data_IF_539398220246
#
_entry.id   IF_539398220246
#
_cell.length_a   1.000
_cell.length_b   1.000
_cell.length_c   1.000
_cell.angle_alpha   90.00
_cell.angle_beta   90.00
_cell.angle_gamma   90.00
#
_symmetry.space_group_name_H-M   'P 1'
#
loop_
_entity.id
_entity.type
_entity.pdbx_description
1 polymer ?
#
# COMPACT_ATOMS: atom_id res chain seq x y z
N UNK A 1 -6.41 -6.38 -30.77
CA UNK A 1 -6.25 -7.67 -30.00
C UNK A 1 -6.33 -7.75 -27.99
N UNK A 2 -6.38 -8.93 -27.81
CA UNK A 2 -6.28 -8.82 -26.05
C UNK A 2 -5.40 -8.41 -25.46
N UNK A 3 -4.07 -8.42 -26.08
CA UNK A 3 -3.33 -7.99 -25.11
C UNK A 3 -2.95 -6.40 -25.57
N UNK A 4 -3.65 -5.85 -26.25
CA UNK A 4 -3.53 -4.56 -26.96
C UNK A 4 -3.89 -3.20 -25.71
N UNK A 5 -3.19 -2.27 -25.81
CA UNK A 5 -2.76 -1.26 -24.81
C UNK A 5 -4.39 -0.47 -24.50
N UNK A 6 -5.06 -0.41 -25.53
CA UNK A 6 -6.62 0.01 -25.46
C UNK A 6 -6.81 -0.93 -24.25
N UNK A 7 -7.58 -2.06 -24.88
CA UNK A 7 -7.99 -3.32 -24.44
C UNK A 7 -7.25 -3.25 -23.00
N UNK A 8 -6.30 -2.77 -22.45
CA UNK A 8 -5.92 -2.93 -20.99
C UNK A 8 -6.12 -2.02 -20.55
N UNK A 9 -6.24 -1.00 -21.05
CA UNK A 9 -6.90 0.57 -20.83
C UNK A 9 -8.68 -0.10 -19.95
N UNK A 10 -9.46 -0.58 -20.97
CA UNK A 10 -10.69 -0.78 -20.81
C UNK A 10 -10.48 -1.66 -19.18
N UNK A 11 -9.74 -2.80 -19.45
CA UNK A 11 -9.32 -3.59 -17.90
C UNK A 11 -8.95 -2.95 -16.94
N UNK A 12 -8.32 -2.16 -17.05
CA UNK A 12 -7.88 -1.13 -16.10
C UNK A 12 -8.96 -0.85 -15.12
N UNK A 13 -9.76 0.34 -15.53
CA UNK A 13 -10.83 1.05 -15.89
C UNK A 13 -12.29 -0.02 -15.10
N UNK A 14 -12.27 -0.82 -15.54
CA UNK A 14 -13.15 -2.26 -14.98
C UNK A 14 -12.66 -2.74 -13.56
N UNK A 15 -11.58 -2.57 -13.29
CA UNK A 15 -11.07 -2.27 -12.06
C UNK A 15 -11.25 -1.48 -11.01
N UNK A 16 -10.85 -0.32 -11.62
CA UNK A 16 -11.67 0.94 -10.93
C UNK A 16 -13.36 0.85 -10.20
N UNK A 17 -13.96 0.16 -11.25
CA UNK A 17 -14.99 0.33 -11.18
C UNK A 17 -15.39 -0.98 -9.92
N UNK A 18 -14.93 -1.77 -10.14
CA UNK A 18 -14.94 -2.79 -8.89
C UNK A 18 -14.47 -2.56 -8.04
N UNK A 19 -13.51 -1.53 -7.36
CA UNK A 19 -12.93 -1.31 -6.49
C UNK A 19 -14.18 0.05 -5.69
N UNK A 20 -14.62 0.72 -6.76
CA UNK A 20 -15.69 1.55 -6.28
C UNK A 20 -17.20 0.75 -5.60
N UNK A 21 -17.18 -0.51 -6.22
CA UNK A 21 -18.27 -1.22 -5.78
C UNK A 21 -17.85 -2.07 -4.75
N UNK A 22 -16.78 -1.66 -4.01
CA UNK A 22 -16.24 -2.56 -2.90
C UNK A 22 -15.84 -3.90 -3.33
N UNK A 23 -15.69 -4.02 -4.49
CA UNK A 23 -15.53 -5.86 -4.52
C UNK A 23 -13.74 -5.44 -5.06
N UNK A 24 -12.84 -5.66 -3.59
CA UNK A 24 -11.76 -4.99 -3.77
C UNK A 24 -10.95 -6.65 -4.39
N UNK A 25 -11.76 -7.49 -4.30
CA UNK A 25 -10.58 -9.01 -5.19
C UNK A 25 -10.79 -8.98 -6.37
N UNK A 26 -12.06 -8.83 -6.94
CA UNK A 26 -12.30 -8.47 -8.40
C UNK A 26 -11.73 -7.36 -9.07
N UNK A 27 -11.44 -6.08 -8.18
CA UNK A 27 -10.73 -5.20 -8.31
C UNK A 27 -8.99 -5.45 -8.88
N UNK A 28 -8.41 -5.90 -7.70
CA UNK A 28 -7.10 -6.61 -7.76
C UNK A 28 -6.74 -7.42 -9.04
N UNK A 29 -7.75 -8.64 -9.02
CA UNK A 29 -7.85 -9.37 -9.53
C UNK A 29 -7.55 -8.52 -11.93
N UNK A 30 -8.38 -7.73 -11.88
CA UNK A 30 -8.44 -7.01 -12.80
C UNK A 30 -7.24 -5.50 -12.67
N UNK A 31 -6.92 -5.12 -11.87
CA UNK A 31 -5.40 -4.59 -12.25
C UNK A 31 -4.18 -5.19 -12.71
N UNK A 32 -4.34 -6.73 -11.55
CA UNK A 32 -2.69 -7.30 -11.97
C UNK A 32 -3.10 -7.92 -13.35
N UNK A 33 -4.45 -8.36 -14.49
CA UNK A 33 -4.41 -8.47 -15.16
C UNK A 33 -4.00 -7.44 -16.37
N UNK A 34 -4.36 -6.36 -16.44
CA UNK A 34 -4.01 -5.01 -17.32
C UNK A 34 -2.13 -4.37 -16.36
N UNK A 35 -1.67 -4.99 -15.59
CA UNK A 35 -0.51 -4.80 -15.58
C UNK A 35 0.54 -5.26 -16.24
N UNK A 36 0.33 -6.84 -15.81
CA UNK A 36 0.59 -8.15 -16.77
C UNK A 36 0.78 -7.93 -18.15
N UNK A 37 -0.59 -7.81 -18.82
CA UNK A 37 -0.54 -7.24 -20.31
C UNK A 37 -0.59 -6.12 -20.72
N UNK A 38 0.27 -5.25 -19.82
CA UNK A 38 1.28 -3.76 -20.41
C UNK A 38 2.95 -4.22 -20.21
N UNK A 39 3.23 -5.62 -19.44
CA UNK A 39 4.39 -6.28 -19.25
C UNK A 39 4.65 -6.92 -20.75
N UNK A 40 3.72 -7.41 -21.43
CA UNK A 40 4.24 -8.33 -22.59
C UNK A 40 3.76 -6.88 -23.50
N UNK A 41 3.14 -6.55 -24.11
CA UNK A 41 2.91 -5.35 -24.67
C UNK A 41 3.75 -4.30 -24.98
N UNK A 42 4.68 -4.08 -24.07
CA UNK A 42 5.66 -2.75 -23.53
C UNK A 42 6.61 -3.52 -23.56
N UNK A 43 7.97 -2.79 -24.20
CA UNK A 43 9.63 -2.95 -24.24
C UNK A 43 10.00 -2.74 -22.57
N UNK A 44 10.64 -3.09 -22.19
CA UNK A 44 11.30 -3.29 -20.65
C UNK A 44 11.79 -1.85 -20.36
N UNK A 45 12.20 -1.27 -21.06
CA UNK A 45 12.67 -0.06 -21.36
C UNK A 45 11.37 1.27 -21.21
N UNK A 46 10.46 1.08 -21.92
CA UNK A 46 9.76 1.95 -21.51
C UNK A 46 8.12 1.51 -21.07
N UNK A 47 8.23 0.56 -20.00
CA UNK A 47 7.39 -0.21 -19.07
C UNK A 47 7.49 1.06 -17.63
N UNK A 48 8.86 1.31 -16.99
CA UNK A 48 8.56 2.27 -16.39
C UNK A 48 8.21 3.71 -16.29
N UNK A 49 8.15 4.51 -17.42
CA UNK A 49 7.77 5.25 -17.50
C UNK A 49 6.63 5.26 -18.65
N UNK A 50 5.59 4.08 -18.77
CA UNK A 50 4.43 4.26 -19.47
C UNK A 50 3.16 4.27 -18.71
N UNK A 51 2.65 5.86 -18.71
CA UNK A 51 1.44 6.02 -17.74
C UNK A 51 0.35 5.38 -17.60
N UNK A 52 -0.37 3.97 -18.00
CA UNK A 52 -1.35 3.39 -18.24
C UNK A 52 -0.62 2.79 -17.15
N UNK A 53 0.45 2.06 -17.42
CA UNK A 53 0.78 0.94 -16.22
C UNK A 53 0.98 1.41 -14.95
N UNK A 54 1.42 2.83 -14.72
CA UNK A 54 1.98 3.83 -13.83
C UNK A 54 0.74 3.93 -12.93
N UNK A 55 -0.68 4.36 -13.74
CA UNK A 55 -2.11 4.48 -13.34
C UNK A 55 -2.37 3.34 -12.63
N UNK A 56 -2.13 2.29 -13.19
CA UNK A 56 -2.79 0.50 -12.72
C UNK A 56 -1.52 0.42 -11.04
N UNK A 57 -0.85 0.94 -11.39
CA UNK A 57 0.10 0.81 -9.92
C UNK A 57 -0.37 1.65 -8.86
N UNK A 58 -0.68 2.76 -9.25
CA UNK A 58 -1.49 3.04 -8.38
C UNK A 58 -3.17 3.13 -7.64
N UNK A 59 -3.51 2.60 -9.07
CA UNK A 59 -5.07 1.88 -8.29
C UNK A 59 -4.70 0.57 -7.65
N UNK A 60 -3.55 0.02 -7.63
CA UNK A 60 -3.84 -1.14 -6.75
C UNK A 60 -3.12 -0.60 -5.40
N UNK A 61 -2.01 -0.30 -5.33
CA UNK A 61 -1.42 0.82 -4.42
C UNK A 61 -2.90 0.98 -3.20
N UNK A 62 -3.74 2.30 -4.09
CA UNK A 62 -5.15 2.17 -3.18
C UNK A 62 -6.09 1.43 -2.52
N UNK A 63 -6.08 0.41 -3.70
CA UNK A 63 -6.73 -1.11 -3.28
C UNK A 63 -6.24 -1.93 -1.87
N UNK A 64 -4.90 -1.87 -1.74
CA UNK A 64 -4.08 -2.27 -0.63
C UNK A 64 -4.63 -1.73 0.58
N UNK A 65 -4.28 -0.38 0.16
CA UNK A 65 -4.93 0.87 1.47
C UNK A 65 -5.79 -0.18 2.15
N UNK A 66 -7.27 0.09 1.21
CA UNK A 66 -8.74 0.11 1.74
C UNK A 66 -8.66 -1.60 2.61
N UNK A 67 -8.02 -2.38 1.53
CA UNK A 67 -7.98 -3.87 2.17
C UNK A 67 -6.76 -4.01 3.83
N UNK A 68 -6.31 -2.91 4.01
CA UNK A 68 -5.45 -2.71 5.49
C UNK A 68 -4.13 -3.26 5.26
N UNK A 69 -3.54 -3.36 3.86
CA UNK A 69 -2.60 -4.07 3.42
C UNK A 69 -1.33 -3.12 3.13
N UNK A 70 -1.17 -2.29 4.15
CA UNK A 70 -0.39 -1.04 4.43
C UNK A 70 1.27 -1.56 4.02
N UNK A 71 1.82 -2.39 3.80
CA UNK A 71 3.52 -2.17 3.44
C UNK A 71 3.65 -2.70 2.01
N UNK A 72 2.18 -3.65 1.40
CA UNK A 72 2.15 -3.84 -0.04
C UNK A 72 1.57 -2.18 -1.18
N UNK A 73 0.74 -1.18 0.08
CA UNK A 73 0.30 -0.02 -0.42
C UNK A 73 1.34 0.51 -0.81
N UNK A 74 2.61 0.41 0.67
CA UNK A 74 3.26 1.40 0.36
C UNK A 74 4.55 1.25 -0.94
N UNK A 75 4.53 -0.06 -1.00
CA UNK A 75 5.35 -0.61 -1.99
C UNK A 75 5.15 0.09 -3.41
N UNK A 76 3.97 -0.62 -3.83
CA UNK A 76 3.38 -0.22 -5.08
C UNK A 76 3.37 1.97 -5.14
N UNK A 77 2.73 2.42 -4.26
CA UNK A 77 3.41 3.90 -3.96
C UNK A 77 4.24 4.51 -4.53
N UNK A 78 5.35 3.88 -3.87
CA UNK A 78 6.81 4.09 -3.86
C UNK A 78 7.01 3.84 -5.33
N UNK A 79 6.95 2.68 -6.17
CA UNK A 79 6.59 2.52 -7.78
C UNK A 79 6.44 3.09 -8.53
N UNK A 80 5.03 3.73 -7.86
CA UNK A 80 4.62 4.96 -9.19
C UNK A 80 5.02 5.93 -8.82
N UNK A 81 5.62 6.48 -7.71
CA UNK A 81 6.05 8.02 -7.85
C UNK A 81 7.63 7.07 -8.45
N UNK A 82 8.41 6.50 -8.37
CA UNK A 82 9.56 6.39 -8.91
C UNK A 82 9.01 6.49 -10.40
N UNK A 83 8.23 6.01 -11.17
CA UNK A 83 7.70 6.05 -12.69
C UNK A 83 7.06 7.73 -13.04
N UNK A 84 6.83 8.32 -12.26
CA UNK A 84 5.83 9.35 -12.75
C UNK A 84 7.00 10.35 -12.23
N UNK A 85 7.71 10.34 -11.83
CA UNK A 85 9.39 11.40 -11.36
C UNK A 85 9.83 11.60 -12.75
N UNK A 86 10.33 10.06 -13.30
CA UNK A 86 11.03 9.86 -14.99
C UNK A 86 10.09 10.47 -16.17
N UNK A 87 8.77 10.72 -15.69
CA UNK A 87 7.90 11.34 -16.76
C UNK A 87 7.80 12.46 -16.72
N UNK A 88 6.98 12.94 -15.69
CA UNK A 88 7.04 14.81 -15.59
C UNK A 88 7.54 15.61 -14.62
N UNK A 89 8.90 14.95 -13.98
CA UNK A 89 9.46 15.60 -12.80
C UNK A 89 8.98 15.29 -11.70
N UNK A 90 9.92 15.88 -10.65
CA UNK A 90 9.69 15.96 -9.09
C UNK A 90 8.50 16.31 -8.88
N UNK A 91 8.27 17.79 -8.88
CA UNK A 91 7.27 18.68 -8.59
C UNK A 91 5.88 18.90 -9.55
N UNK A 92 5.42 17.62 -10.49
CA UNK A 92 4.32 17.33 -10.90
C UNK A 92 3.05 17.27 -9.65
N UNK A 93 2.19 18.02 -9.49
CA UNK A 93 0.88 17.44 -8.76
C UNK A 93 0.99 15.70 -8.56
N UNK A 94 1.05 14.71 -9.36
CA UNK A 94 1.02 13.50 -8.83
C UNK A 94 1.64 13.35 -8.18
N UNK A 95 3.21 13.37 -8.34
CA UNK A 95 4.38 12.81 -7.66
C UNK A 95 4.22 13.30 -6.32
N UNK A 96 3.46 14.69 -6.18
CA UNK A 96 3.09 15.52 -4.99
C UNK A 96 2.35 14.69 -3.75
N UNK A 97 1.16 14.51 -4.98
CA UNK A 97 0.04 13.66 -4.03
C UNK A 97 0.37 12.13 -3.90
N UNK A 98 0.89 11.17 -4.38
CA UNK A 98 1.54 9.90 -4.31
C UNK A 98 2.67 10.05 -2.50
N UNK A 99 3.49 11.28 -3.07
CA UNK A 99 4.02 11.42 -1.62
C UNK A 99 3.63 11.47 -0.31
N UNK A 100 2.57 12.89 -0.32
CA UNK A 100 1.60 12.88 0.94
C UNK A 100 0.98 11.74 0.82
N UNK A 101 0.46 10.66 0.25
CA UNK A 101 -0.36 9.65 0.59
C UNK A 101 0.79 8.68 1.33
N UNK A 102 1.98 8.67 1.15
CA UNK A 102 3.11 7.68 1.50
C UNK A 102 3.42 8.14 2.84
N UNK A 103 3.79 8.92 3.06
CA UNK A 103 4.04 9.57 3.73
C UNK A 103 2.52 9.47 4.99
N UNK A 104 1.38 9.58 4.74
CA UNK A 104 0.10 9.75 5.79
C UNK A 104 0.38 7.95 6.23
N UNK A 105 0.53 6.90 5.20
CA UNK A 105 1.01 5.42 5.94
C UNK A 105 2.19 5.38 6.29
N UNK A 106 3.33 6.02 6.25
CA UNK A 106 4.34 5.92 7.26
C UNK A 106 4.06 6.81 8.85
N UNK A 107 2.95 7.54 9.04
CA UNK A 107 2.46 7.86 9.95
C UNK A 107 1.79 6.92 10.89
N UNK A 108 1.05 6.67 10.16
CA UNK A 108 -0.08 6.04 10.95
C UNK A 108 0.87 4.15 11.27
N UNK A 109 1.40 3.96 10.75
CA UNK A 109 2.14 2.50 10.93
C UNK A 109 3.52 2.84 12.61
N UNK A 110 3.66 4.46 12.25
CA UNK A 110 4.46 4.75 13.62
C UNK A 110 3.61 5.29 14.75
N UNK A 111 2.54 5.55 14.77
CA UNK A 111 1.38 5.69 15.53
C UNK A 111 1.27 4.19 16.41
N UNK A 112 0.87 3.20 15.71
CA UNK A 112 0.16 1.96 15.57
C UNK A 112 1.61 0.83 16.68
N UNK A 113 2.74 1.30 15.72
CA UNK A 113 3.98 0.52 16.61
C UNK A 113 4.69 1.73 18.44
N UNK A 114 4.16 2.41 18.33
CA UNK A 114 3.75 3.04 19.24
C UNK A 114 3.62 3.16 20.95
N UNK A 115 1.93 2.90 20.13
CA UNK A 115 0.80 2.37 20.89
C UNK A 115 1.11 0.81 21.51
N UNK A 116 1.49 -0.34 20.65
CA UNK A 116 1.86 -1.19 20.85
C UNK A 116 3.11 -1.27 21.51
N UNK A 117 4.10 -0.59 21.89
CA UNK A 117 5.54 -0.27 22.81
C UNK A 117 5.03 0.11 23.94
N UNK A 118 3.86 1.00 24.17
CA UNK A 118 3.46 1.88 25.12
C UNK A 118 2.97 0.78 25.92
N UNK A 119 1.92 -0.12 25.45
CA UNK A 119 1.01 -1.21 25.85
C UNK A 119 1.64 -2.14 26.42
N UNK A 120 2.98 -2.91 25.72
CA UNK A 120 3.86 -3.87 26.07
C UNK A 120 4.60 -3.30 27.52
N UNK A 121 5.11 -2.13 27.56
CA UNK A 121 5.41 -1.88 28.84
C UNK A 121 5.04 -1.58 29.54
N UNK A 122 3.69 -1.23 29.79
CA UNK A 122 2.73 -1.27 31.15
C UNK A 122 2.45 -2.60 31.19
N UNK A 123 2.39 -3.66 31.20
CA UNK A 123 2.07 -5.38 30.73
C UNK A 123 3.32 -5.68 31.24
N UNK A 124 4.40 -5.20 30.92
CA UNK A 124 5.73 -5.73 31.39
C UNK A 124 5.99 -5.28 33.04
N UNK A 125 5.80 -3.65 33.13
CA UNK A 125 5.82 -3.31 34.83
C UNK A 125 4.90 -3.78 35.43
N UNK A 126 3.71 -4.06 34.99
CA UNK A 126 2.40 -5.18 35.88
C UNK A 126 2.82 -5.91 36.50
N UNK A 127 3.41 -7.05 35.40
CA UNK A 127 4.15 -8.44 35.61
C UNK A 127 5.21 -8.52 36.65
N UNK A 128 6.25 -7.63 36.46
CA UNK A 128 7.09 -7.30 37.14
C UNK A 128 6.69 -6.83 38.90
N UNK A 129 5.69 -5.68 38.80
CA UNK A 129 5.27 -5.28 39.69
C UNK A 129 4.39 -6.60 40.70
N UNK A 130 3.58 -7.68 39.98
CA UNK A 130 3.41 -8.88 41.14
C UNK A 130 4.33 -9.60 40.96
N UNK A 131 5.28 -10.02 40.50
CA UNK A 131 6.46 -11.25 40.98
C UNK A 131 7.02 -10.15 42.06
N UNK A 132 7.63 -8.86 42.23
CA UNK A 132 7.95 -8.66 43.17
C UNK A 132 7.21 -8.68 44.79
N UNK A 133 6.38 -8.45 44.59
CA UNK A 133 4.85 -8.35 45.53
C UNK A 133 4.94 -10.41 45.85
N UNK A 134 4.91 -10.71 44.97
CA UNK A 134 4.75 -12.75 45.38
C UNK A 134 6.60 -12.55 46.15
N UNK A 135 7.65 -12.32 45.93
CA UNK A 135 8.62 -12.62 46.38
C UNK A 135 8.76 -11.99 47.75
N UNK A 136 7.94 -10.89 47.94
CA UNK A 136 8.04 -10.22 49.69
C UNK A 136 6.79 -10.65 50.07
N UNK A 137 6.13 -11.61 49.82
CA UNK A 137 4.82 -12.37 50.81
C UNK A 137 3.92 -11.86 50.80
N UNK A 138 3.93 -10.95 50.35
CA UNK A 138 2.68 -9.47 50.48
C UNK A 138 1.37 -10.02 49.51
N UNK A 139 1.42 -10.95 48.60
CA UNK A 139 0.81 -11.16 48.18
C UNK A 139 0.13 -12.90 48.35
N UNK A 140 -0.87 -13.21 49.02
CA UNK A 140 -1.24 -14.54 49.44
C UNK A 140 -2.67 -14.90 48.56
N UNK A 141 -2.52 -15.60 47.38
CA UNK A 141 -3.43 -15.89 46.34
C UNK A 141 -4.80 -16.25 47.27
#
# INVERSE_FOLDING_TARGET
GPEHTSTLGTVNNLGSLYADLGRLDEAEKMYQHALRGYKKAISPENMPTFIPALNTIWGLASLFENQNRVEDAKAFYSQAISGYEKVFRSDHLICQALRNRLAALDKERGEIKNTVSRQNRKADRGYQAKARLRCCGLLRI
#
